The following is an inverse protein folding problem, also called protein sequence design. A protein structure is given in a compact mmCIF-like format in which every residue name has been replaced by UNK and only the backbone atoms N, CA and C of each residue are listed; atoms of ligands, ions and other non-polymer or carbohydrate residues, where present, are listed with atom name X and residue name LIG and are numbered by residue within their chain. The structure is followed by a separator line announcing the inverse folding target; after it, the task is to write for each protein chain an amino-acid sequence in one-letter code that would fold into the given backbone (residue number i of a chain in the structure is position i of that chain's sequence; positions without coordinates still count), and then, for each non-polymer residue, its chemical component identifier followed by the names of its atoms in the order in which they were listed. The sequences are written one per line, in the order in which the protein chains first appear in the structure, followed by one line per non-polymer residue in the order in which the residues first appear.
data_IF_564369502553
#
_entry.id   IF_564369502553
#
_cell.length_a   1.000
_cell.length_b   1.000
_cell.length_c   1.000
_cell.angle_alpha   90.00
_cell.angle_beta   90.00
_cell.angle_gamma   90.00
#
_symmetry.space_group_name_H-M   'P 1'
#
loop_
_entity.id
_entity.type
_entity.pdbx_description
1 polymer ?
#
# COMPACT_ATOMS: atom_id res chain seq x y z
N UNK A 1 -13.99 0.53 -3.03
CA UNK A 1 -13.01 0.56 -2.97
C UNK A 1 -12.39 2.35 -3.63
N UNK A 2 -11.52 3.10 -3.10
CA UNK A 2 -10.98 4.42 -3.50
C UNK A 2 -9.27 4.37 -3.64
N UNK A 3 -8.93 5.00 -4.08
CA UNK A 3 -7.54 4.99 -4.06
C UNK A 3 -7.61 6.75 -3.78
N UNK A 4 -6.11 6.48 -3.17
CA UNK A 4 -5.17 8.12 -3.13
C UNK A 4 -4.02 7.90 -3.49
N UNK A 5 -3.18 9.00 -4.31
CA UNK A 5 -2.29 8.77 -4.82
C UNK A 5 -2.39 8.70 -6.47
N UNK A 6 -2.16 7.41 -6.52
CA UNK A 6 -1.93 6.51 -7.72
C UNK A 6 -3.66 5.82 -7.74
N UNK A 7 -4.26 5.63 -8.86
CA UNK A 7 -4.98 4.98 -9.40
C UNK A 7 -5.50 3.43 -9.29
N UNK A 8 -5.34 2.60 -8.60
CA UNK A 8 -5.58 1.11 -9.00
C UNK A 8 -6.89 0.47 -9.82
N UNK A 9 -6.70 0.34 -11.22
CA UNK A 9 -7.75 -0.44 -11.81
C UNK A 9 -7.78 -1.45 -11.85
N UNK A 10 -8.66 -2.03 -11.54
CA UNK A 10 -9.26 -3.46 -11.49
C UNK A 10 -8.91 -4.24 -12.76
N UNK A 11 -9.89 -4.21 -13.13
CA UNK A 11 -9.76 -4.45 -15.15
C UNK A 11 -8.42 -4.70 -15.37
N UNK A 12 -7.91 -3.66 -15.33
CA UNK A 12 -6.13 -3.73 -16.20
C UNK A 12 -5.43 -4.24 -15.62
N UNK A 13 -5.45 -4.24 -13.64
CA UNK A 13 -4.80 -4.58 -13.08
C UNK A 13 -3.33 -3.59 -12.92
N UNK A 14 -3.70 -2.36 -13.57
CA UNK A 14 -2.40 -1.61 -13.39
C UNK A 14 -2.77 -0.19 -12.65
N UNK A 15 -1.67 0.54 -12.07
CA UNK A 15 -1.64 1.73 -11.67
C UNK A 15 -1.60 2.80 -12.56
N UNK A 16 -2.62 3.56 -12.46
CA UNK A 16 -2.38 4.21 -13.71
C UNK A 16 -3.44 5.72 -12.91
N UNK A 17 -2.95 7.06 -13.55
CA UNK A 17 -3.30 8.53 -12.85
C UNK A 17 -4.89 9.29 -12.75
N UNK A 18 -5.48 8.09 -13.65
CA UNK A 18 -7.08 8.25 -13.29
C UNK A 18 -8.05 7.34 -13.71
N UNK A 19 -9.14 6.89 -13.29
CA UNK A 19 -10.00 6.17 -13.06
C UNK A 19 -11.04 6.03 -14.16
N UNK A 20 -10.46 4.18 -15.19
CA UNK A 20 -11.10 4.49 -16.51
C UNK A 20 -12.54 5.30 -16.78
N UNK A 21 -13.19 5.07 -15.73
CA UNK A 21 -15.06 4.80 -15.78
C UNK A 21 -15.28 5.98 -15.96
N UNK A 22 -15.13 7.27 -15.11
CA UNK A 22 -15.18 8.42 -15.00
C UNK A 22 -14.17 9.43 -14.79
N UNK A 23 -12.87 9.13 -15.56
CA UNK A 23 -11.88 9.92 -15.95
C UNK A 23 -10.92 11.03 -14.41
N UNK A 24 -11.63 10.41 -13.50
CA UNK A 24 -11.47 11.12 -11.81
C UNK A 24 -9.72 11.01 -11.67
N UNK A 25 -9.28 11.64 -11.45
CA UNK A 25 -8.22 11.79 -10.47
C UNK A 25 -8.17 11.50 -9.21
N UNK A 26 -7.23 10.27 -8.25
CA UNK A 26 -7.28 9.96 -7.35
C UNK A 26 -6.78 11.46 -6.24
N UNK A 27 -7.47 11.85 -5.04
CA UNK A 27 -6.61 12.68 -4.46
C UNK A 27 -5.63 12.18 -3.79
N UNK A 28 -4.67 13.27 -3.51
CA UNK A 28 -3.50 13.34 -3.13
C UNK A 28 -3.13 12.20 -1.73
N UNK A 29 -2.29 11.71 -1.36
CA UNK A 29 -2.60 11.10 -0.01
C UNK A 29 -2.11 12.18 1.16
N UNK A 30 -3.11 11.97 2.16
CA UNK A 30 -2.60 13.21 3.22
C UNK A 30 -0.75 13.37 3.66
N UNK A 31 -0.52 14.27 4.20
CA UNK A 31 0.84 14.47 5.03
C UNK A 31 0.64 13.46 6.49
N UNK A 32 -0.50 13.46 6.85
CA UNK A 32 -0.51 12.97 7.83
C UNK A 32 -0.62 11.02 7.76
N UNK A 33 -0.99 10.89 6.93
CA UNK A 33 -0.82 9.54 6.50
C UNK A 33 0.77 9.09 6.10
N UNK A 34 0.97 9.84 5.23
CA UNK A 34 2.64 8.94 5.14
C UNK A 34 3.47 9.67 6.39
N UNK A 35 3.15 10.53 7.20
CA UNK A 35 4.07 10.64 8.79
C UNK A 35 3.32 9.39 9.27
N UNK A 36 2.57 8.89 9.73
CA UNK A 36 2.81 7.63 10.02
C UNK A 36 3.01 6.36 9.72
N UNK A 37 3.30 6.32 8.31
CA UNK A 37 3.73 5.13 7.40
C UNK A 37 5.43 5.29 8.04
N UNK A 38 6.01 6.26 7.68
CA UNK A 38 7.57 6.89 8.39
C UNK A 38 7.52 6.59 10.42
N UNK A 39 6.87 6.74 10.82
CA UNK A 39 6.64 6.70 12.10
C UNK A 39 6.40 4.89 12.45
N UNK A 40 5.41 4.19 11.95
CA UNK A 40 5.27 2.67 11.86
C UNK A 40 7.03 2.06 11.44
N UNK A 41 7.15 2.66 10.26
CA UNK A 41 8.93 1.57 9.53
C UNK A 41 9.58 1.83 10.71
N UNK A 42 9.99 3.43 11.15
CA UNK A 42 10.76 3.12 12.53
C UNK A 42 10.83 2.60 13.48
N UNK A 43 9.57 2.26 14.04
CA UNK A 43 9.40 1.83 14.93
C UNK A 43 9.12 0.37 14.44
N UNK A 44 8.77 -0.34 13.72
CA UNK A 44 9.22 -1.61 13.23
C UNK A 44 10.82 -2.17 13.15
N UNK A 45 11.45 -0.77 12.28
CA UNK A 45 13.08 -1.17 12.71
C UNK A 45 13.86 -1.15 13.82
N UNK A 46 13.26 -0.63 14.70
CA UNK A 46 13.81 -0.41 16.22
C UNK A 46 13.29 -2.02 16.99
N UNK A 47 12.25 -2.57 16.44
CA UNK A 47 11.82 -3.73 17.01
C UNK A 47 12.70 -5.01 16.45
N UNK A 48 12.85 -5.26 15.20
CA UNK A 48 13.23 -6.10 14.41
C UNK A 48 14.83 -5.65 14.84
N UNK A 49 15.74 -4.52 15.12
CA UNK A 49 16.67 -4.74 15.62
C UNK A 49 17.10 -5.06 16.68
N UNK A 50 15.86 -5.19 17.62
CA UNK A 50 16.36 -6.06 19.20
C UNK A 50 15.68 -7.47 19.64
N UNK A 51 15.37 -7.79 18.33
CA UNK A 51 15.35 -9.69 17.89
C UNK A 51 16.43 -10.15 17.05
N UNK A 52 17.05 -11.24 18.31
CA UNK A 52 17.91 -11.50 17.94
C UNK A 52 17.78 -12.82 17.23
N UNK A 53 18.08 -12.62 15.54
CA UNK A 53 18.74 -13.25 14.72
C UNK A 53 18.16 -12.55 13.21
N UNK A 54 19.29 -12.37 12.44
CA UNK A 54 19.38 -12.06 11.29
C UNK A 54 18.05 -11.43 10.30
N UNK A 55 17.24 -10.36 10.80
CA UNK A 55 16.32 -9.61 10.29
C UNK A 55 16.82 -8.88 8.86
N UNK A 56 16.56 -9.01 7.99
CA UNK A 56 16.14 -8.21 6.82
C UNK A 56 15.76 -6.97 7.53
N UNK A 57 16.58 -5.59 7.24
CA UNK A 57 15.45 -4.48 7.32
C UNK A 57 14.61 -4.35 6.59
N UNK A 58 13.15 -4.14 7.08
CA UNK A 58 12.26 -3.47 5.97
C UNK A 58 12.99 -2.54 5.04
N UNK A 59 12.87 -2.58 3.70
CA UNK A 59 12.88 -1.54 2.89
C UNK A 59 12.19 0.05 3.14
N UNK A 60 13.41 1.24 3.44
CA UNK A 60 12.44 2.42 3.56
C UNK A 60 11.66 2.50 2.16
N UNK A 61 10.40 3.38 2.45
CA UNK A 61 9.48 3.44 1.47
C UNK A 61 8.74 4.94 1.37
N UNK A 62 8.44 5.63 0.24
CA UNK A 62 7.45 7.10 0.37
C UNK A 62 6.56 6.64 -0.42
N UNK A 63 5.27 6.48 0.17
CA UNK A 63 3.81 5.80 -0.45
C UNK A 63 3.76 7.19 -1.37
N UNK A 64 3.65 6.77 -2.78
CA UNK A 64 2.44 7.17 -4.05
C UNK A 64 0.98 6.25 -4.15
N UNK A 65 0.89 5.32 -3.33
CA UNK A 65 -0.34 4.28 -3.52
C UNK A 65 -1.14 4.21 -2.21
N UNK A 66 -2.12 4.71 -2.29
CA UNK A 66 -2.96 4.11 -0.77
C UNK A 66 -4.31 3.56 -1.18
N UNK A 67 -5.17 2.29 -0.95
CA UNK A 67 -5.88 1.71 -0.77
C UNK A 67 -6.68 1.64 0.07
N UNK A 68 -8.21 2.51 -0.33
CA UNK A 68 -9.12 2.63 0.80
C UNK A 68 -9.81 1.49 0.77
N UNK A 69 -10.04 0.84 1.66
CA UNK A 69 -11.18 -0.47 1.40
C UNK A 69 -12.55 0.14 2.62
N UNK A 70 -13.86 -0.22 2.45
CA UNK A 70 -14.51 0.14 3.14
C UNK A 70 -15.57 -1.25 2.94
N UNK A 71 -15.63 -2.02 4.44
CA UNK A 71 -16.17 -3.09 4.89
C UNK A 71 -17.48 -2.95 5.88
N UNK A 72 -18.55 -3.16 5.00
CA UNK A 72 -19.99 -3.59 5.99
C UNK A 72 -19.73 -4.53 6.87
N UNK A 73 -20.69 -5.18 7.79
CA UNK A 73 -20.34 -5.70 9.03
C UNK A 73 -20.54 -7.22 8.03
N UNK A 74 -21.05 -7.52 6.81
CA UNK A 74 -20.81 -8.57 5.85
C UNK A 74 -19.64 -8.79 4.61
N UNK A 75 -18.75 -7.34 4.99
CA UNK A 75 -18.08 -7.18 3.74
C UNK A 75 -16.31 -8.17 4.41
N UNK A 76 -16.23 -9.00 3.32
CA UNK A 76 -15.04 -10.09 3.05
C UNK A 76 -14.01 -9.66 1.96
N UNK A 77 -12.82 -9.86 2.43
CA UNK A 77 -11.79 -9.68 0.82
C UNK A 77 -11.24 -11.34 0.99
N UNK A 78 -11.26 -11.61 -0.56
CA UNK A 78 -10.46 -12.96 -0.39
C UNK A 78 -9.16 -12.67 0.15
N UNK A 79 -8.67 -14.56 0.12
CA UNK A 79 -7.02 -14.45 0.23
C UNK A 79 -6.68 -13.70 -1.72
N UNK A 80 -5.55 -13.14 -1.46
CA UNK A 80 -5.15 -12.63 -2.70
C UNK A 80 -3.66 -11.92 -2.71
N UNK A 81 -2.76 -11.95 -3.61
CA UNK A 81 -1.27 -11.56 -3.44
C UNK A 81 -1.13 -10.14 -4.76
N UNK A 82 -0.50 -9.06 -3.19
CA UNK A 82 -0.52 -7.87 -4.34
C UNK A 82 1.05 -8.12 -5.28
N UNK A 83 0.88 -8.54 -6.12
CA UNK A 83 1.75 -7.85 -7.77
C UNK A 83 2.20 -7.02 -7.88
N UNK A 84 2.96 -6.16 -7.83
CA UNK A 84 2.99 -4.67 -8.61
C UNK A 84 4.30 -4.86 -9.84
N UNK A 85 3.75 -4.99 -10.82
CA UNK A 85 4.43 -4.76 -12.42
C UNK A 85 5.57 -4.03 -12.37
N UNK A 86 5.54 -2.71 -11.05
CA UNK A 86 6.95 -2.01 -11.12
C UNK A 86 7.95 -2.11 -10.08
N UNK A 87 7.96 -3.21 -9.60
CA UNK A 87 9.44 -3.52 -8.63
C UNK A 87 9.94 -4.89 -9.37
N UNK A 88 11.03 -4.53 -9.61
CA UNK A 88 12.07 -5.90 -9.99
C UNK A 88 12.16 -6.92 -8.93
N UNK A 89 12.32 -6.25 -7.98
CA UNK A 89 12.12 -7.56 -6.98
C UNK A 89 10.67 -7.70 -6.14
N UNK A 90 10.20 -8.81 -5.59
CA UNK A 90 8.26 -9.32 -4.79
C UNK A 90 8.84 -8.64 -3.58
N UNK A 91 8.27 -7.63 -3.27
CA UNK A 91 7.94 -7.39 -2.75
C UNK A 91 6.44 -7.97 -1.93
N UNK A 92 6.87 -8.40 -0.51
CA UNK A 92 5.64 -9.00 -0.09
C UNK A 92 5.01 -8.64 1.13
N UNK A 93 4.13 -7.76 0.36
CA UNK A 93 3.20 -7.08 1.53
C UNK A 93 1.61 -8.26 1.78
N UNK A 94 1.46 -8.50 2.48
CA UNK A 94 -0.08 -8.84 2.99
C UNK A 94 -0.92 -7.20 3.05
N UNK A 95 -1.84 -7.24 2.19
CA UNK A 95 -2.75 -6.28 3.05
C UNK A 95 -3.86 -6.68 3.50
N UNK A 96 -4.44 -6.57 4.47
CA UNK A 96 -5.61 -6.70 5.27
C UNK A 96 -6.95 -5.95 4.81
#
# INVERSE_FOLDING_TARGET
MMCLGKNWDPESRLYEERRRFDDARAPEIPVEFKRLVDEVLHASHVFLRQSVKHVDELPLMSPDICIVNFYSHSGRLGLHQVKLLYIQEPVFGIVF
#
